data_IF_005773048702
#
_entry.id   IF_005773048702
#
_cell.length_a   1.000
_cell.length_b   1.000
_cell.length_c   1.000
_cell.angle_alpha   90.00
_cell.angle_beta   90.00
_cell.angle_gamma   90.00
#
_symmetry.space_group_name_H-M   'P 1'
#
loop_
_entity.id
_entity.type
_entity.pdbx_description
1 polymer ?
#
# COMPACT_ATOMS: atom_id res chain seq x y z
N UNK A 1 6.48 -13.45 -12.48
CA UNK A 1 4.64 -13.33 -12.42
C UNK A 1 4.52 -12.29 -11.61
N UNK A 2 3.15 -11.79 -11.43
CA UNK A 2 3.02 -10.85 -11.03
C UNK A 2 2.51 -11.34 -9.43
N UNK A 3 2.61 -10.41 -8.50
CA UNK A 3 2.61 -10.67 -6.98
C UNK A 3 0.68 -11.28 -6.82
N UNK A 4 0.76 -12.35 -6.24
CA UNK A 4 -0.40 -12.68 -6.12
C UNK A 4 -1.72 -12.28 -4.41
N UNK A 5 -0.38 -12.27 -3.87
CA UNK A 5 -0.86 -11.11 -2.46
C UNK A 5 0.19 -10.14 -1.52
N UNK A 6 0.15 -9.57 -1.03
CA UNK A 6 0.46 -8.70 -0.39
C UNK A 6 2.16 -9.03 0.19
N UNK A 7 2.21 -10.26 0.80
CA UNK A 7 3.19 -11.12 1.12
C UNK A 7 4.39 -11.51 -0.06
N UNK A 8 3.75 -11.86 -1.26
CA UNK A 8 4.29 -11.94 -2.01
C UNK A 8 5.17 -10.90 -3.18
N UNK A 9 3.82 -9.45 -2.92
CA UNK A 9 5.01 -8.25 -3.31
C UNK A 9 5.68 -7.69 -2.54
N UNK A 10 5.68 -8.15 -0.80
CA UNK A 10 6.92 -7.76 -0.01
C UNK A 10 7.67 -8.59 -0.26
N UNK A 11 7.72 -9.27 -0.59
CA UNK A 11 8.86 -10.45 -0.51
C UNK A 11 9.86 -10.51 -2.05
N UNK A 12 9.24 -9.70 -3.12
CA UNK A 12 10.00 -9.26 -4.19
C UNK A 12 10.38 -7.69 -3.87
N UNK A 13 10.11 -7.10 -3.35
CA UNK A 13 10.50 -5.66 -3.00
C UNK A 13 12.12 -5.61 -2.62
N UNK A 14 12.82 -4.38 -3.12
CA UNK A 14 14.00 -4.32 -2.27
C UNK A 14 14.29 -4.27 -0.95
N UNK A 15 15.53 -4.79 -0.35
CA UNK A 15 15.65 -4.00 0.99
C UNK A 15 15.82 -2.53 1.41
N UNK A 16 15.95 -1.67 0.30
CA UNK A 16 15.57 -0.57 0.34
C UNK A 16 14.13 0.10 0.53
N UNK A 17 13.44 -0.53 0.17
CA UNK A 17 12.04 0.27 0.33
C UNK A 17 11.49 -1.25 1.63
N UNK A 18 11.98 -1.86 1.55
CA UNK A 18 11.65 -2.79 3.00
C UNK A 18 12.05 -1.95 4.16
N UNK A 19 13.26 -1.52 4.18
CA UNK A 19 13.99 -0.43 5.40
C UNK A 19 13.24 0.73 5.93
N UNK A 20 12.63 1.07 3.82
CA UNK A 20 11.88 2.36 4.51
C UNK A 20 10.41 2.15 5.21
N UNK A 21 9.66 0.66 4.63
CA UNK A 21 8.04 0.79 5.25
C UNK A 21 8.73 0.37 6.68
N UNK A 22 9.81 -0.16 7.09
CA UNK A 22 9.72 -0.64 8.43
C UNK A 22 10.33 0.72 9.23
N UNK A 23 10.86 1.48 8.44
CA UNK A 23 11.00 3.27 9.37
C UNK A 23 9.91 4.05 9.18
N UNK A 24 8.98 3.71 8.44
CA UNK A 24 7.52 4.84 7.86
C UNK A 24 6.42 4.00 9.17
N UNK A 25 6.66 2.94 9.51
CA UNK A 25 5.31 1.97 9.69
C UNK A 25 6.38 1.35 11.02
N UNK A 26 6.52 2.22 12.70
CA UNK A 26 6.94 1.26 13.51
C UNK A 26 6.78 0.30 14.23
N UNK A 27 5.09 0.01 14.26
CA UNK A 27 4.35 -0.67 14.50
C UNK A 27 4.36 -1.79 14.08
N UNK A 28 4.96 -1.99 12.66
CA UNK A 28 5.55 -3.21 11.92
C UNK A 28 6.55 -3.85 12.27
N UNK A 29 7.16 -3.26 12.93
CA UNK A 29 8.97 -3.42 13.30
C UNK A 29 9.38 -3.90 14.46
N UNK A 30 7.86 -3.98 15.37
CA UNK A 30 8.33 -4.29 16.71
C UNK A 30 7.20 -5.39 17.58
N UNK A 31 7.34 -6.21 17.55
CA UNK A 31 8.67 -6.98 17.50
C UNK A 31 9.07 -7.54 15.96
N UNK A 32 10.66 -7.53 15.86
CA UNK A 32 10.60 -8.05 14.26
C UNK A 32 9.38 -9.12 13.59
N UNK A 33 8.94 -8.56 12.23
CA UNK A 33 8.28 -9.97 11.92
C UNK A 33 9.59 -11.04 11.35
N UNK A 34 9.16 -12.30 11.43
CA UNK A 34 9.48 -13.57 11.10
C UNK A 34 10.11 -13.86 9.49
N UNK A 35 9.32 -13.09 8.82
CA UNK A 35 8.98 -13.20 7.25
C UNK A 35 8.12 -12.75 6.52
N UNK A 36 7.81 -12.20 5.72
CA UNK A 36 6.75 -11.13 5.04
C UNK A 36 5.70 -11.54 5.03
N UNK A 37 5.46 -12.59 5.29
CA UNK A 37 3.68 -13.28 5.54
C UNK A 37 3.52 -12.57 7.02
N UNK A 38 4.15 -12.84 7.93
CA UNK A 38 3.71 -11.97 9.12
C UNK A 38 3.69 -10.47 9.03
N UNK A 39 4.73 -10.23 8.20
CA UNK A 39 4.84 -8.39 8.20
C UNK A 39 3.20 -8.38 7.40
N UNK A 40 2.90 -9.07 6.16
CA UNK A 40 1.66 -8.47 5.21
C UNK A 40 0.15 -8.89 6.12
N UNK A 41 0.58 -9.54 7.06
CA UNK A 41 -1.14 -10.07 7.99
C UNK A 41 -1.13 -8.57 9.10
N UNK A 42 0.14 -8.18 10.21
CA UNK A 42 0.32 -7.18 10.60
C UNK A 42 -0.21 -5.84 9.87
N UNK A 43 0.29 -5.69 8.65
CA UNK A 43 0.31 -3.98 7.77
C UNK A 43 -1.55 -4.36 7.29
N UNK A 44 -1.74 -5.34 7.38
CA UNK A 44 -3.58 -5.35 7.09
C UNK A 44 -4.12 -5.54 8.42
N UNK A 45 -3.95 -5.17 9.89
CA UNK A 45 -4.39 -4.88 10.97
C UNK A 45 -5.71 -4.09 11.13
N UNK A 46 -6.30 -3.75 11.27
CA UNK A 46 -6.88 -2.26 11.54
C UNK A 46 -6.58 -1.09 12.20
N UNK A 47 -6.12 -1.98 13.43
CA UNK A 47 -5.10 -0.57 14.02
C UNK A 47 -3.93 -0.24 13.10
N UNK A 48 -2.88 -1.24 12.94
CA UNK A 48 -2.32 -0.95 11.70
C UNK A 48 -2.29 0.44 10.81
N UNK A 49 -3.64 -0.12 9.77
CA UNK A 49 -4.45 0.48 8.56
C UNK A 49 -4.63 2.13 9.65
N UNK A 50 -5.31 2.48 10.57
CA UNK A 50 -5.63 3.26 11.26
C UNK A 50 -4.21 4.13 11.05
N UNK A 51 -3.45 3.54 11.94
CA UNK A 51 -2.13 4.70 12.54
C UNK A 51 -0.96 4.74 11.42
N UNK A 52 -1.17 4.19 9.55
CA UNK A 52 -0.51 4.45 8.53
C UNK A 52 -1.40 6.00 8.00
N UNK A 53 -2.51 5.39 8.28
CA UNK A 53 -3.40 6.27 7.43
C UNK A 53 -3.34 7.82 7.82
N UNK A 54 -3.32 7.83 9.51
CA UNK A 54 -3.04 8.86 10.74
C UNK A 54 -2.09 10.05 9.95
N UNK A 55 -1.00 9.18 9.42
CA UNK A 55 0.44 10.28 8.85
C UNK A 55 -0.06 10.98 7.30
N UNK A 56 -0.80 10.22 6.97
CA UNK A 56 -1.34 10.62 5.27
C UNK A 56 -2.07 12.14 5.22
N UNK A 57 -1.79 12.98 4.35
CA UNK A 57 -2.47 14.31 3.68
C UNK A 57 -3.88 13.55 3.61
N UNK A 58 -4.72 14.83 2.98
CA UNK A 58 -6.11 14.62 3.06
C UNK A 58 -6.28 14.00 1.46
N UNK A 59 -5.30 14.73 0.57
CA UNK A 59 -5.27 14.63 -0.83
C UNK A 59 -4.79 12.63 -1.12
N UNK A 60 -3.88 12.07 -0.68
CA UNK A 60 -3.59 10.94 -0.60
C UNK A 60 -4.46 9.87 -0.12
N UNK A 61 -5.52 10.32 1.52
CA UNK A 61 -6.58 9.39 1.88
C UNK A 61 -7.32 9.57 0.65
N UNK A 62 -7.68 10.86 -0.06
CA UNK A 62 -9.43 10.78 -0.91
C UNK A 62 -8.37 9.85 -2.31
N UNK A 63 -7.32 9.55 -2.37
CA UNK A 63 -6.55 8.81 -3.88
C UNK A 63 -6.69 7.31 -3.16
N UNK A 64 -6.49 7.05 -2.03
CA UNK A 64 -6.88 5.63 -1.07
C UNK A 64 -8.34 5.55 -1.09
N UNK A 65 -9.20 5.97 -0.68
CA UNK A 65 -11.28 6.04 -0.90
C UNK A 65 -11.32 5.62 -2.70
N UNK A 66 -10.39 6.74 -3.53
CA UNK A 66 -10.80 6.34 -5.10
C UNK A 66 -10.20 4.80 -5.46
N UNK A 67 -9.21 4.06 -4.90
CA UNK A 67 -8.98 2.96 -5.37
C UNK A 67 -9.92 2.05 -4.42
N UNK A 68 -10.28 2.43 -3.49
CA UNK A 68 -11.18 1.41 -3.32
C UNK A 68 -12.67 1.47 -3.58
N UNK A 69 -13.19 2.63 -3.92
CA UNK A 69 -14.41 2.96 -5.01
C UNK A 69 -13.87 2.09 -6.54
N UNK A 70 -13.02 2.27 -6.63
CA UNK A 70 -12.16 1.16 -8.59
C UNK A 70 -12.60 0.20 -8.26
N UNK A 71 -12.28 -0.65 -6.71
CA UNK A 71 -12.83 -1.97 -6.36
C UNK A 71 -10.97 -2.62 -6.12
N UNK A 72 -10.15 -1.75 -5.98
CA UNK A 72 -8.45 -2.45 -5.60
C UNK A 72 -8.50 -3.32 -4.58
N UNK A 73 -9.36 -3.38 -3.84
CA UNK A 73 -9.58 -4.07 -2.12
C UNK A 73 -9.83 -5.51 -2.87
N UNK A 74 -10.49 -6.08 -4.52
CA UNK A 74 -11.15 -7.38 -4.50
C UNK A 74 -10.01 -7.49 -5.67
N UNK A 75 -9.48 -6.64 -7.08
CA UNK A 75 -9.18 -6.64 -8.04
C UNK A 75 -7.82 -5.56 -7.84
N UNK A 76 -6.81 -5.96 -9.35
CA UNK A 76 -5.91 -5.20 -9.43
C UNK A 76 -6.59 -4.26 -10.34
N UNK A 77 -6.64 -2.78 -10.31
CA UNK A 77 -7.45 -1.49 -11.10
C UNK A 77 -6.24 -1.03 -11.63
N UNK A 78 -6.50 -0.54 -12.89
CA UNK A 78 -5.51 0.41 -13.62
C UNK A 78 -5.49 1.35 -12.94
N UNK A 79 -4.11 2.09 -12.84
CA UNK A 79 -3.77 3.43 -12.19
C UNK A 79 -4.28 4.47 -12.76
N UNK A 80 -4.73 4.03 -14.03
CA UNK A 80 -5.42 5.55 -14.99
C UNK A 80 -6.98 5.54 -14.30
N UNK A 81 -7.75 4.91 -13.90
CA UNK A 81 -8.96 4.82 -13.42
C UNK A 81 -9.24 5.31 -12.26
N UNK A 82 -8.11 4.80 -10.81
CA UNK A 82 -8.20 5.87 -9.78
C UNK A 82 -7.58 7.65 -10.43
N UNK A 83 -6.87 7.36 -11.69
CA UNK A 83 -6.67 8.73 -12.00
C UNK A 83 -7.95 9.66 -12.35
N UNK A 84 -8.41 9.01 -13.48
CA UNK A 84 -9.84 9.25 -13.62
C UNK A 84 -11.09 9.33 -12.63
N UNK A 85 -10.97 8.92 -11.47
CA UNK A 85 -12.14 8.99 -10.24
C UNK A 85 -11.37 10.46 -9.82
N UNK A 86 -10.48 10.44 -9.36
CA UNK A 86 -9.69 11.60 -8.77
C UNK A 86 -9.65 12.90 -9.61
N UNK A 87 -9.36 12.73 -10.94
CA UNK A 87 -9.72 13.84 -11.82
C UNK A 87 -7.95 14.55 -11.94
N UNK A 88 -7.06 14.06 -11.46
CA UNK A 88 -5.75 14.52 -11.19
C UNK A 88 -4.84 13.75 -11.31
N UNK A 89 -3.80 13.75 -11.39
CA UNK A 89 -2.35 12.66 -11.47
C UNK A 89 -2.55 12.42 -10.16
N UNK A 90 -2.13 11.05 -9.56
CA UNK A 90 -2.25 10.47 -8.92
C UNK A 90 -0.83 9.63 -8.16
N UNK A 91 0.27 9.76 -9.19
CA UNK A 91 1.62 9.13 -9.08
C UNK A 91 2.26 9.08 -7.71
N UNK A 92 2.34 10.08 -7.50
CA UNK A 92 3.06 10.56 -5.79
C UNK A 92 2.29 10.20 -4.70
N UNK A 93 0.78 10.45 -4.48
CA UNK A 93 -0.05 9.81 -3.79
C UNK A 93 0.00 8.31 -3.53
N UNK A 94 -0.16 7.78 -4.31
CA UNK A 94 -0.03 6.28 -5.20
C UNK A 94 1.22 5.55 -4.46
N UNK A 95 2.34 6.47 -4.96
CA UNK A 95 4.12 6.20 -4.42
C UNK A 95 3.95 6.54 -2.80
N UNK A 96 3.67 7.18 -2.03
CA UNK A 96 3.14 6.76 -0.35
C UNK A 96 2.62 5.98 0.23
N UNK A 97 1.14 5.82 -0.37
CA UNK A 97 0.81 4.26 -0.09
C UNK A 97 1.41 3.28 -0.42
N UNK A 98 1.77 2.73 -1.50
CA UNK A 98 3.00 1.92 -1.30
C UNK A 98 4.12 1.66 -0.55
N UNK A 99 4.98 2.81 -0.08
CA UNK A 99 5.86 3.13 0.46
C UNK A 99 5.27 2.68 1.74
N UNK A 100 3.97 2.59 2.26
CA UNK A 100 3.32 2.51 3.58
C UNK A 100 2.70 0.93 3.38
N UNK A 101 2.98 0.31 2.58
CA UNK A 101 1.92 -0.88 2.06
C UNK A 101 0.23 -0.91 2.48
N UNK A 102 -0.07 0.22 2.24
CA UNK A 102 -1.40 0.62 1.87
C UNK A 102 -2.35 0.68 0.81
N UNK A 103 -0.96 0.14 -0.39
CA UNK A 103 -1.48 -0.21 -1.59
C UNK A 103 -0.28 -0.99 -2.53
N UNK A 104 -0.32 -1.78 -3.08
CA UNK A 104 0.88 -2.61 -4.02
C UNK A 104 0.15 -2.92 -5.42
N UNK A 105 1.15 -3.66 -6.17
CA UNK A 105 0.67 -4.30 -7.30
C UNK A 105 1.94 -3.45 -7.91
N UNK A 106 1.85 -3.69 -9.45
CA UNK A 106 2.59 -3.14 -10.19
C UNK A 106 2.31 -1.61 -10.60
N UNK A 107 3.19 -1.04 -11.35
CA UNK A 107 3.03 0.61 -11.55
C UNK A 107 2.15 1.08 -12.17
N UNK A 108 1.21 0.37 -13.23
CA UNK A 108 0.49 0.24 -13.92
C UNK A 108 -1.10 -0.02 -13.37
N UNK A 109 -1.29 -0.62 -12.58
CA UNK A 109 -1.90 -1.06 -11.75
C UNK A 109 -1.93 -1.41 -9.58
N UNK A 110 -2.84 -0.76 -9.16
CA UNK A 110 -3.39 -0.98 -7.85
C UNK A 110 -3.92 -1.99 -7.35
N UNK A 111 -3.64 -2.30 -5.96
CA UNK A 111 -4.50 -3.36 -4.74
C UNK A 111 -4.76 -2.44 -3.72
N UNK A 112 -5.47 -2.72 -2.77
CA UNK A 112 -5.44 -2.29 -1.36
C UNK A 112 -5.34 -3.33 -0.62
#
# INVERSE_FOLDING_TARGET
MPATSLADWLRAESDGALTELLRTRRDLSTPPPSDSTVLATRAGTPGSVARACEDLDSFTLAVLEACLLAGADRDPVPVEDVAKLVGTDVAEPLGRLRKRALAWGADDAVRV
#
